data_IF_813900621311
#
_entry.id   IF_813900621311
#
_cell.length_a   1.000
_cell.length_b   1.000
_cell.length_c   1.000
_cell.angle_alpha   90.00
_cell.angle_beta   90.00
_cell.angle_gamma   90.00
#
_symmetry.space_group_name_H-M   'P 1'
#
loop_
_entity.id
_entity.type
_entity.pdbx_description
1 polymer ?
#
# COMPACT_ATOMS: atom_id res chain seq x y z
N UNK A 1 14.98 9.28 -1.53
CA UNK A 1 13.84 7.94 -1.93
C UNK A 1 13.56 8.70 -3.53
N UNK A 2 13.57 7.25 -3.98
CA UNK A 2 12.62 7.22 -5.94
C UNK A 2 11.24 7.06 -5.58
N UNK A 3 10.40 8.05 -6.01
CA UNK A 3 8.88 7.48 -5.51
C UNK A 3 8.38 7.61 -6.87
N UNK A 4 7.89 6.13 -7.53
CA UNK A 4 6.78 6.30 -8.28
C UNK A 4 5.48 6.50 -8.36
N UNK A 5 4.97 7.45 -9.39
CA UNK A 5 3.44 8.35 -8.74
C UNK A 5 3.26 7.62 -10.53
N UNK A 6 1.64 6.94 -10.14
CA UNK A 6 0.69 6.67 -11.06
C UNK A 6 -0.70 7.28 -10.55
N UNK A 7 -1.89 7.07 -11.87
CA UNK A 7 -3.17 7.33 -11.66
C UNK A 7 -4.02 7.47 -12.88
N UNK A 8 -5.23 7.26 -12.32
CA UNK A 8 -6.84 7.17 -13.77
C UNK A 8 -6.76 8.52 -13.62
N UNK A 9 -7.61 8.97 -14.91
CA UNK A 9 -8.16 9.77 -14.79
C UNK A 9 -8.70 10.80 -14.01
N UNK A 10 -9.43 10.36 -12.90
CA UNK A 10 -9.99 10.55 -11.62
C UNK A 10 -8.84 11.03 -10.68
N UNK A 11 -8.35 10.54 -10.84
CA UNK A 11 -7.07 11.03 -9.79
C UNK A 11 -5.74 11.77 -10.40
N UNK A 12 -6.20 12.39 -11.37
CA UNK A 12 -5.44 13.11 -12.23
C UNK A 12 -5.15 14.48 -11.93
N UNK A 13 -5.96 15.40 -11.21
CA UNK A 13 -5.56 16.74 -10.33
C UNK A 13 -5.22 16.64 -9.45
N UNK A 14 -5.59 15.59 -8.32
CA UNK A 14 -4.97 15.20 -7.16
C UNK A 14 -3.39 14.97 -7.34
N UNK A 15 -2.82 14.04 -8.17
CA UNK A 15 -1.44 13.62 -8.63
C UNK A 15 -0.84 14.56 -8.83
N UNK A 16 -1.50 16.03 -9.86
CA UNK A 16 -0.70 16.92 -10.20
C UNK A 16 -0.34 17.66 -9.22
N UNK A 17 -1.08 18.45 -8.06
CA UNK A 17 -0.66 18.72 -6.81
C UNK A 17 0.37 18.20 -5.81
N UNK A 18 0.81 16.84 -5.97
CA UNK A 18 1.00 16.18 -4.99
C UNK A 18 2.53 15.94 -5.69
N UNK A 19 2.92 16.13 -6.91
CA UNK A 19 3.89 16.03 -7.12
C UNK A 19 4.80 17.05 -7.26
N UNK A 20 4.70 18.16 -6.69
CA UNK A 20 5.90 19.61 -6.68
C UNK A 20 5.64 19.17 -4.72
N UNK A 21 5.13 18.55 -4.45
CA UNK A 21 4.82 18.25 -2.41
C UNK A 21 6.22 17.10 -2.61
N UNK A 22 5.89 16.02 -3.44
CA UNK A 22 7.08 15.00 -3.20
C UNK A 22 8.38 15.21 -3.43
N UNK A 23 8.47 16.51 -4.56
CA UNK A 23 9.77 16.75 -5.02
C UNK A 23 10.33 17.87 -3.68
N UNK A 24 9.38 18.55 -3.19
CA UNK A 24 9.83 19.54 -2.30
C UNK A 24 10.44 18.59 -0.85
N UNK A 25 10.14 17.79 -0.55
CA UNK A 25 10.50 16.91 0.12
C UNK A 25 11.74 15.67 0.03
N UNK A 26 12.24 16.48 -1.24
CA UNK A 26 13.84 16.20 -1.57
C UNK A 26 13.63 14.43 -2.14
N UNK A 27 12.70 13.85 -3.00
CA UNK A 27 12.41 12.98 -3.37
C UNK A 27 12.63 12.90 -4.74
N UNK A 28 12.82 11.79 -5.46
CA UNK A 28 12.99 12.14 -6.62
C UNK A 28 11.71 11.48 -7.61
N UNK A 29 10.79 11.61 -8.32
CA UNK A 29 9.99 11.15 -8.86
C UNK A 29 9.71 10.97 -10.10
N UNK A 30 8.90 9.65 -10.48
CA UNK A 30 9.01 9.30 -11.76
C UNK A 30 7.22 8.97 -11.94
N UNK A 31 7.11 10.09 -12.80
CA UNK A 31 5.42 9.74 -12.78
C UNK A 31 4.73 8.87 -14.19
N UNK A 32 4.86 7.64 -14.02
CA UNK A 32 4.15 7.32 -14.78
C UNK A 32 2.71 7.21 -15.88
N UNK A 33 1.92 8.34 -15.28
CA UNK A 33 0.99 8.81 -15.84
C UNK A 33 -0.37 8.47 -14.87
N UNK A 34 -1.58 8.75 -15.51
CA UNK A 34 -1.85 9.74 -16.91
C UNK A 34 -1.77 10.76 -16.69
N UNK A 35 -1.32 11.43 -18.06
CA UNK A 35 -0.86 12.70 -17.96
C UNK A 35 -1.85 13.49 -18.63
N UNK A 36 -3.44 12.84 -18.41
CA UNK A 36 -4.45 13.75 -19.24
C UNK A 36 -5.83 13.33 -18.48
N UNK A 37 -6.76 14.15 -18.62
CA UNK A 37 -8.23 13.59 -17.80
C UNK A 37 -8.83 13.10 -19.00
N UNK A 38 -7.97 12.10 -20.12
CA UNK A 38 -9.44 11.60 -20.97
C UNK A 38 -9.07 10.00 -20.00
N UNK A 39 -10.58 9.50 -20.11
CA UNK A 39 -10.97 7.94 -19.48
C UNK A 39 -10.08 7.67 -19.77
N UNK A 40 -9.02 6.45 -19.26
CA UNK A 40 -8.58 5.38 -18.80
C UNK A 40 -8.34 4.53 -17.39
N UNK A 41 -8.29 3.09 -17.81
CA UNK A 41 -8.72 2.33 -16.53
C UNK A 41 -7.32 2.39 -15.53
N UNK A 42 -7.77 2.10 -14.20
CA UNK A 42 -6.92 2.45 -13.56
C UNK A 42 -6.12 1.26 -12.98
N UNK A 43 -6.01 -0.42 -13.41
CA UNK A 43 -4.91 -1.18 -13.73
C UNK A 43 -4.06 -1.23 -14.34
N UNK A 44 -3.88 -0.92 -15.77
CA UNK A 44 -3.13 -0.28 -16.53
C UNK A 44 -2.10 0.41 -15.66
N UNK A 45 -1.99 1.58 -14.92
CA UNK A 45 -2.11 2.59 -14.39
C UNK A 45 -1.22 1.76 -12.81
N UNK A 46 -1.75 0.81 -12.40
CA UNK A 46 -1.76 -0.08 -10.96
C UNK A 46 -0.17 -0.83 -11.27
N UNK A 47 -0.44 -1.97 -12.21
CA UNK A 47 0.68 -2.29 -12.90
C UNK A 47 2.16 -1.67 -13.36
N UNK A 48 1.86 -0.55 -13.96
CA UNK A 48 3.50 0.74 -14.49
C UNK A 48 3.62 0.86 -13.06
N UNK A 49 2.88 1.42 -12.42
CA UNK A 49 3.67 2.03 -11.23
C UNK A 49 4.35 0.97 -10.11
N UNK A 50 3.57 -0.13 -9.69
CA UNK A 50 4.18 -1.16 -8.72
C UNK A 50 4.82 -1.97 -9.34
N UNK A 51 4.85 -2.22 -10.44
CA UNK A 51 6.45 -3.12 -11.53
C UNK A 51 7.82 -2.02 -10.83
N UNK A 52 7.50 -0.90 -11.55
CA UNK A 52 8.57 0.02 -10.43
C UNK A 52 9.44 -0.49 -9.22
N UNK A 53 8.00 -0.42 -7.99
CA UNK A 53 8.51 -0.53 -6.67
C UNK A 53 8.76 -2.16 -6.69
N UNK A 54 8.22 -3.13 -6.97
CA UNK A 54 8.75 -4.39 -7.15
C UNK A 54 10.36 -4.59 -8.19
N UNK A 55 10.66 -4.04 -8.78
CA UNK A 55 11.90 -3.89 -9.72
C UNK A 55 13.05 -3.72 -9.12
N UNK A 56 12.79 -2.70 -7.83
CA UNK A 56 13.33 -1.82 -7.11
C UNK A 56 13.95 -0.72 -8.46
N UNK A 57 13.25 -0.11 -8.56
CA UNK A 57 13.19 1.23 -9.85
C UNK A 57 12.61 2.31 -8.54
N UNK A 58 11.91 2.19 -8.25
CA UNK A 58 11.33 2.97 -7.06
C UNK A 58 11.52 2.70 -5.97
N UNK A 59 11.66 3.04 -4.36
CA UNK A 59 11.57 2.65 -2.70
C UNK A 59 10.11 2.23 -2.93
N UNK A 60 9.46 3.56 -2.99
CA UNK A 60 7.94 3.58 -2.62
C UNK A 60 6.80 3.88 -3.68
N UNK A 61 5.24 3.44 -3.92
CA UNK A 61 4.04 4.66 -4.76
C UNK A 61 3.63 5.17 -4.15
N UNK A 62 3.18 6.14 -4.93
CA UNK A 62 1.95 6.92 -4.55
C UNK A 62 0.64 6.46 -5.51
N UNK A 63 -0.44 5.91 -5.74
CA UNK A 63 -1.45 5.78 -6.19
C UNK A 63 -2.62 6.97 -6.42
N UNK A 64 -3.22 7.40 -7.80
CA UNK A 64 -4.24 8.22 -7.31
C UNK A 64 -5.32 7.64 -8.31
N UNK A 65 -6.48 7.51 -8.02
CA UNK A 65 -7.75 7.44 -8.27
C UNK A 65 -9.25 8.00 -7.72
N UNK A 66 -10.23 7.96 -8.03
CA UNK A 66 -11.27 8.38 -8.33
C UNK A 66 -11.44 8.08 -6.80
N UNK A 67 -11.81 6.73 -5.63
CA UNK A 67 -11.56 6.59 -4.48
C UNK A 67 -10.67 6.04 -3.98
N UNK A 68 -9.94 6.07 -4.59
CA UNK A 68 -8.39 5.50 -4.45
C UNK A 68 -8.75 3.84 -4.52
N UNK A 69 -10.51 3.09 -3.99
CA UNK A 69 -10.56 1.66 -3.37
C UNK A 69 -9.87 0.99 -4.95
N UNK A 70 -10.50 0.96 -6.05
CA UNK A 70 -10.19 0.42 -7.53
C UNK A 70 -8.56 0.20 -7.21
N UNK A 71 -7.99 1.07 -7.55
CA UNK A 71 -6.21 1.28 -7.40
C UNK A 71 -5.94 0.36 -6.56
N UNK A 72 -6.42 0.40 -5.07
CA UNK A 72 -5.41 -0.03 -4.24
C UNK A 72 -5.89 -1.89 -4.76
N UNK A 73 -7.33 -2.26 -4.86
CA UNK A 73 -7.66 -3.70 -5.51
C UNK A 73 -6.96 -3.79 -5.98
N UNK A 74 -6.33 -3.43 -7.37
CA UNK A 74 -5.64 -3.93 -8.54
C UNK A 74 -4.45 -3.65 -7.79
N UNK A 75 -3.16 -2.39 -7.28
CA UNK A 75 -2.22 -2.75 -7.22
C UNK A 75 -1.61 -4.08 -5.87
N UNK A 76 -2.78 -4.67 -4.72
CA UNK A 76 -2.41 -6.06 -4.40
C UNK A 76 -2.37 -6.92 -5.08
N UNK A 77 -2.69 -7.18 -6.39
CA UNK A 77 -2.90 -8.07 -7.07
C UNK A 77 -1.29 -8.31 -7.55
N UNK A 78 -0.72 -8.08 -7.69
CA UNK A 78 0.81 -7.56 -8.30
C UNK A 78 1.55 -8.17 -6.73
N UNK A 79 2.53 -9.59 -7.18
CA UNK A 79 3.35 -9.96 -5.87
C UNK A 79 4.51 -9.00 -5.67
N UNK A 80 4.50 -8.25 -3.87
CA UNK A 80 5.25 -7.65 -3.58
C UNK A 80 5.12 -6.35 -3.36
N UNK A 81 3.74 -6.17 -3.60
CA UNK A 81 3.15 -4.80 -2.82
C UNK A 81 2.28 -5.23 -2.42
N UNK A 82 1.97 -4.04 -1.39
CA UNK A 82 1.57 -3.96 -0.26
C UNK A 82 0.97 -2.71 0.04
N UNK A 83 -0.17 -2.10 -0.88
CA UNK A 83 -0.83 -1.15 -1.12
C UNK A 83 -2.02 -0.55 0.18
N UNK A 84 -2.17 0.44 0.51
CA UNK A 84 -3.01 0.81 1.31
C UNK A 84 -3.60 2.04 0.86
N UNK A 85 -5.18 1.69 0.83
CA UNK A 85 -5.86 2.77 0.49
C UNK A 85 -6.21 3.69 1.70
N UNK A 86 -5.90 5.03 2.06
CA UNK A 86 -5.50 5.97 3.22
C UNK A 86 -6.25 6.94 3.23
N UNK A 87 -6.93 7.42 4.37
CA UNK A 87 -7.71 8.32 4.17
C UNK A 87 -7.82 9.75 5.45
N UNK A 88 -6.56 9.09 6.52
CA UNK A 88 -6.03 9.67 7.69
C UNK A 88 -4.94 9.32 7.83
N UNK A 89 -4.23 10.31 8.81
CA UNK A 89 -3.27 10.83 9.07
C UNK A 89 -2.47 9.51 10.05
N UNK A 90 -3.05 8.90 10.91
CA UNK A 90 -2.47 7.62 11.56
C UNK A 90 -2.01 6.48 10.61
N UNK A 91 -2.70 6.41 9.73
CA UNK A 91 -2.88 5.09 9.17
C UNK A 91 -1.67 5.14 7.73
N UNK A 92 -1.60 6.50 7.32
CA UNK A 92 -0.68 6.85 6.53
C UNK A 92 0.66 6.75 6.64
N UNK A 93 1.47 6.88 8.20
CA UNK A 93 2.07 6.12 8.96
C UNK A 93 2.17 4.76 9.17
N UNK A 94 1.37 4.38 9.95
CA UNK A 94 1.26 3.30 10.64
C UNK A 94 1.39 2.06 9.74
N UNK A 95 0.69 2.36 8.17
CA UNK A 95 0.74 1.01 7.55
C UNK A 95 2.49 1.01 7.08
N UNK A 96 2.71 1.71 7.19
CA UNK A 96 4.41 1.65 6.92
C UNK A 96 5.56 1.00 8.16
N UNK A 97 5.01 1.67 8.79
CA UNK A 97 5.63 1.20 10.61
C UNK A 97 5.25 -0.44 10.95
N UNK A 98 3.91 -0.66 10.29
CA UNK A 98 3.72 -2.00 11.10
C UNK A 98 3.15 -3.19 10.26
N UNK A 99 3.08 -2.63 8.82
CA UNK A 99 2.62 -3.94 7.76
C UNK A 99 3.90 -3.79 6.48
N UNK A 100 4.83 -2.81 6.86
CA UNK A 100 6.33 -2.11 6.11
C UNK A 100 5.02 -1.99 4.19
N UNK A 101 4.18 -0.93 4.21
CA UNK A 101 3.56 -0.84 3.27
C UNK A 101 4.19 0.34 2.07
N UNK A 102 4.32 0.12 0.89
CA UNK A 102 5.18 0.28 -0.02
C UNK A 102 4.28 1.55 -1.22
N UNK A 103 3.23 0.71 -1.35
CA UNK A 103 2.04 2.11 -1.93
C UNK A 103 1.05 2.35 -1.23
N UNK A 104 1.48 3.57 -1.15
CA UNK A 104 0.20 4.36 -0.71
C UNK A 104 -1.31 4.92 -1.82
N UNK A 105 -1.97 4.51 -1.58
CA UNK A 105 -3.43 4.80 -2.28
C UNK A 105 -3.91 6.45 -1.81
N UNK A 106 -4.48 6.94 -2.80
CA UNK A 106 -5.39 8.48 -2.48
C UNK A 106 -6.49 8.59 -3.17
N UNK A 107 -7.63 9.30 -3.15
CA UNK A 107 -8.91 9.42 -3.25
C UNK A 107 -9.10 10.50 -4.22
N UNK A 108 -9.02 10.99 -5.44
CA UNK A 108 -9.09 11.92 -5.82
C UNK A 108 -10.29 12.96 -5.86
N UNK A 109 -11.45 12.14 -5.29
CA UNK A 109 -12.38 12.79 -4.91
C UNK A 109 -13.38 12.66 -4.09
N UNK A 110 -12.43 11.59 -3.39
CA UNK A 110 -12.52 11.56 -0.99
C UNK A 110 -11.92 12.20 -0.83
N UNK A 111 -10.35 12.70 -0.78
CA UNK A 111 -9.73 13.12 -0.34
C UNK A 111 -9.54 14.83 -0.45
N UNK A 112 -9.22 15.83 0.14
CA UNK A 112 -9.33 17.55 -0.12
C UNK A 112 -7.30 17.45 -0.09
N UNK A 113 -6.76 18.51 -0.96
CA UNK A 113 -5.16 18.61 -1.04
C UNK A 113 -4.27 18.73 0.30
N UNK A 114 -5.00 19.47 1.29
CA UNK A 114 -4.30 19.47 2.80
C UNK A 114 -3.84 18.60 3.59
N UNK A 115 -5.32 17.45 3.06
CA UNK A 115 -5.09 16.38 3.88
C UNK A 115 -4.58 15.64 3.57
N UNK A 116 -4.19 15.63 1.93
CA UNK A 116 -3.12 14.46 0.93
C UNK A 116 -1.88 14.99 0.94
N UNK A 117 -1.46 16.14 1.16
CA UNK A 117 -0.50 16.73 1.30
C UNK A 117 0.09 15.87 2.79
N UNK A 118 -0.38 15.84 3.94
CA UNK A 118 -0.38 15.45 5.44
C UNK A 118 -0.40 13.90 5.15
N UNK A 119 -0.68 13.22 4.30
CA UNK A 119 -0.48 11.78 4.16
C UNK A 119 0.38 11.45 3.39
N UNK A 120 0.37 12.13 2.52
CA UNK A 120 2.79 11.80 1.95
C UNK A 120 3.50 12.60 2.67
N UNK A 121 3.14 13.32 3.58
CA UNK A 121 4.04 13.27 4.29
C UNK A 121 4.66 12.46 5.24
N UNK A 122 3.69 12.14 6.24
CA UNK A 122 3.54 11.01 7.07
C UNK A 122 3.89 9.12 6.14
N UNK A 123 3.38 9.22 5.29
CA UNK A 123 3.80 8.09 5.10
C UNK A 123 5.45 7.92 4.18
N UNK A 124 5.50 9.10 3.41
CA UNK A 124 7.09 9.22 3.23
C UNK A 124 7.98 9.90 4.27
N UNK A 125 7.77 10.38 5.65
CA UNK A 125 8.43 10.46 6.67
C UNK A 125 8.78 9.38 8.00
N UNK A 126 7.48 8.23 7.50
CA UNK A 126 7.34 6.82 7.98
C UNK A 126 8.35 5.38 7.86
N UNK A 127 9.27 4.46 8.46
CA UNK A 127 9.39 3.68 8.70
C UNK A 127 9.39 2.41 9.31
N UNK A 128 9.77 1.10 8.61
CA UNK A 128 9.29 -0.10 9.30
C UNK A 128 9.59 -0.01 10.19
N UNK A 129 9.18 -0.47 11.13
CA UNK A 129 9.32 -0.15 12.99
C UNK A 129 10.20 -2.22 13.31
N UNK A 130 9.76 -3.12 13.08
CA UNK A 130 10.65 -4.16 13.24
C UNK A 130 10.09 -4.94 14.82
N UNK A 131 8.78 -4.28 15.13
CA UNK A 131 8.70 -4.90 16.40
C UNK A 131 8.40 -5.89 16.07
N UNK A 132 8.67 -7.28 17.37
CA UNK A 132 7.89 -8.59 17.38
C UNK A 132 6.80 -8.89 16.50
N UNK A 133 5.88 -7.69 17.22
CA UNK A 133 4.43 -8.03 17.07
C UNK A 133 4.03 -7.32 15.02
N UNK A 134 4.85 -6.98 14.89
CA UNK A 134 4.87 -6.09 13.57
C UNK A 134 5.48 -7.57 12.08
N UNK A 135 6.57 -8.24 12.56
CA UNK A 135 7.56 -8.58 12.13
C UNK A 135 6.91 -10.45 12.02
N UNK A 136 5.86 -10.55 12.91
CA UNK A 136 5.05 -11.86 13.32
C UNK A 136 4.09 -11.82 12.11
N UNK A 137 3.04 -10.32 11.72
CA UNK A 137 2.10 -10.29 11.56
C UNK A 137 2.42 -10.09 9.83
N UNK A 138 3.57 -9.72 9.34
CA UNK A 138 3.94 -9.15 8.17
C UNK A 138 4.23 -10.52 7.77
N UNK A 139 5.23 -10.87 8.17
CA UNK A 139 5.37 -12.64 8.07
C UNK A 139 4.38 -13.09 7.26
N UNK A 140 2.89 -13.12 8.46
CA UNK A 140 2.02 -13.89 7.65
C UNK A 140 0.99 -13.50 6.43
N UNK A 141 1.03 -12.16 6.40
CA UNK A 141 0.97 -11.19 5.04
C UNK A 141 1.68 -11.88 3.72
N UNK A 142 3.20 -12.02 4.11
CA UNK A 142 3.76 -12.41 2.83
C UNK A 142 3.85 -13.77 2.63
N UNK A 143 3.34 -14.78 3.40
CA UNK A 143 2.98 -16.32 3.65
C UNK A 143 1.51 -16.19 2.26
N UNK A 144 0.70 -15.50 2.44
CA UNK A 144 -0.99 -15.39 1.94
C UNK A 144 0.03 -14.95 0.48
N UNK A 145 0.98 -14.07 0.42
CA UNK A 145 1.46 -13.78 -1.13
C UNK A 145 1.99 -15.28 -1.95
N UNK A 146 2.82 -15.76 -0.98
CA UNK A 146 3.53 -16.81 -1.60
C UNK A 146 2.87 -17.85 -1.82
N UNK A 147 1.70 -18.29 -0.85
CA UNK A 147 0.93 -19.81 -1.21
C UNK A 147 -0.62 -19.61 -1.09
N UNK A 148 -0.75 -18.89 -1.70
CA UNK A 148 -2.48 -18.53 -2.45
C UNK A 148 -3.19 -20.02 -2.34
N UNK A 149 -3.15 -21.13 -2.83
CA UNK A 149 -3.37 -21.94 -2.83
C UNK A 149 -3.50 -22.94 -1.24
N UNK A 150 -2.95 -22.45 -0.83
CA UNK A 150 -2.87 -22.70 0.69
C UNK A 150 -3.84 -22.80 1.78
N UNK A 151 -4.27 -21.12 1.33
CA UNK A 151 -5.47 -20.49 1.87
C UNK A 151 -6.81 -21.09 1.54
N UNK A 152 -6.60 -21.28 -0.13
CA UNK A 152 -8.43 -21.83 -0.41
C UNK A 152 -8.52 -23.05 0.36
N UNK A 153 -7.28 -24.07 0.65
CA UNK A 153 -7.36 -25.41 1.60
C UNK A 153 -8.07 -25.02 2.86
N UNK A 154 -7.56 -24.05 3.66
CA UNK A 154 -7.96 -23.82 4.63
C UNK A 154 -8.86 -23.28 4.87
N UNK A 155 -9.37 -22.51 4.20
CA UNK A 155 -11.23 -21.65 4.07
C UNK A 155 -12.12 -22.62 3.87
N UNK A 156 -11.63 -24.08 3.42
CA UNK A 156 -12.82 -25.28 3.52
C UNK A 156 -12.12 -26.26 4.89
N UNK A 157 -11.76 -25.92 5.68
CA UNK A 157 -11.33 -26.76 6.70
C UNK A 157 -10.58 -25.85 7.91
N UNK A 158 -11.38 -25.46 8.96
CA UNK A 158 -11.41 -24.62 10.32
C UNK A 158 -11.15 -23.14 10.55
N UNK A 159 -11.84 -22.83 11.10
CA UNK A 159 -12.20 -21.81 12.27
C UNK A 159 -10.81 -20.99 13.34
N UNK A 160 -11.05 -19.56 13.29
CA UNK A 160 -9.91 -19.27 13.93
C UNK A 160 -9.33 -19.96 14.67
N UNK A 161 -8.09 -19.91 15.02
CA UNK A 161 -7.25 -21.08 16.29
C UNK A 161 -7.45 -19.23 17.39
N UNK A 162 -8.20 -18.91 18.01
CA UNK A 162 -8.38 -18.32 19.28
C UNK A 162 -7.22 -19.27 20.55
N UNK A 163 -6.30 -18.98 20.39
CA UNK A 163 -5.38 -19.59 21.61
C UNK A 163 -5.71 -20.23 22.72
N UNK A 164 -5.47 -21.15 23.14
CA UNK A 164 -5.02 -21.62 24.15
C UNK A 164 -3.90 -22.43 24.51
N UNK A 165 -2.93 -22.04 24.98
CA UNK A 165 -1.21 -23.07 25.16
C UNK A 165 -1.65 -23.54 26.39
N UNK A 166 -1.49 -24.79 26.34
CA UNK A 166 -1.38 -26.28 27.59
C UNK A 166 -0.62 -25.48 28.77
N UNK A 167 -1.22 -26.19 29.79
CA UNK A 167 -0.04 -26.35 30.69
C UNK A 167 -0.26 -27.86 30.55
N UNK A 168 0.77 -28.92 30.37
CA UNK A 168 0.75 -30.12 31.15
C UNK A 168 0.53 -30.54 32.85
N UNK A 169 -0.55 -30.98 33.30
CA UNK A 169 -0.35 -31.59 34.34
C UNK A 169 0.35 -33.07 34.80
N UNK A 170 1.57 -32.74 35.69
CA UNK A 170 2.23 -33.78 36.01
C UNK A 170 1.46 -35.33 36.57
N UNK A 171 2.28 -36.21 36.30
CA UNK A 171 1.99 -37.74 36.17
C UNK A 171 1.64 -38.06 37.60
N UNK A 172 0.69 -38.58 38.57
CA UNK A 172 0.84 -39.38 39.12
C UNK A 172 -0.44 -40.92 39.16
#
# INVERSE_FOLDING_TARGET
MRIVVACDHAGFYLKQEMLPVIRALGHEVTDVGTHTTAAVDYPDYAVAGCSLVVDGRADRGILFCGSGVGMSVAANKIPGIRAGNVEDHYSAHQGVEHDDMNVLVLGGRTIGLAVAEELVRAFLGAHYTGEDRHARRLLKVLEIEANPERFRAMAIGHTVNTGAAGVPSPRV
#
